data_IF_097668308773
#
_entry.id   IF_097668308773
#
_cell.length_a   1.000
_cell.length_b   1.000
_cell.length_c   1.000
_cell.angle_alpha   90.00
_cell.angle_beta   90.00
_cell.angle_gamma   90.00
#
_symmetry.space_group_name_H-M   'P 1'
#
loop_
_entity.id
_entity.type
_entity.pdbx_description
1 polymer ?
#
# COMPACT_ATOMS: atom_id res chain seq x y z
N UNK A 1 -39.83 24.19 -23.31
CA UNK A 1 -38.69 23.93 -22.51
C UNK A 1 -38.13 25.38 -21.93
N UNK A 2 -38.09 25.51 -20.76
CA UNK A 2 -38.54 26.96 -20.32
C UNK A 2 -37.41 26.78 -18.66
N UNK A 3 -37.28 25.96 -18.01
CA UNK A 3 -36.88 25.42 -16.99
C UNK A 3 -35.42 24.88 -16.46
N UNK A 4 -34.16 25.13 -17.33
CA UNK A 4 -32.65 25.17 -17.51
C UNK A 4 -31.93 26.21 -16.61
N UNK A 5 -32.21 27.14 -16.40
CA UNK A 5 -32.19 28.02 -15.86
C UNK A 5 -31.54 28.00 -14.23
N UNK A 6 -32.71 27.54 -13.53
CA UNK A 6 -33.10 27.14 -12.20
C UNK A 6 -32.10 25.61 -11.75
N UNK A 7 -31.83 24.61 -12.94
CA UNK A 7 -30.91 23.46 -12.20
C UNK A 7 -29.25 23.69 -12.32
N UNK A 8 -28.97 25.15 -13.18
CA UNK A 8 -27.73 25.09 -13.58
C UNK A 8 -27.55 25.94 -12.35
N UNK A 9 -28.41 26.84 -11.52
CA UNK A 9 -27.58 27.85 -10.56
C UNK A 9 -27.99 27.42 -9.24
N UNK A 10 -28.35 26.00 -9.05
CA UNK A 10 -28.31 24.91 -7.96
C UNK A 10 -27.37 24.14 -7.85
N UNK A 11 -26.71 23.59 -9.29
CA UNK A 11 -25.13 22.95 -9.42
C UNK A 11 -24.54 23.62 -9.05
N UNK A 12 -24.38 25.34 -9.45
CA UNK A 12 -22.96 26.27 -9.13
C UNK A 12 -23.63 26.49 -7.39
N UNK A 13 -24.90 26.81 -7.21
CA UNK A 13 -24.39 27.26 -5.59
C UNK A 13 -23.96 25.71 -4.68
N UNK A 14 -24.34 24.75 -5.74
CA UNK A 14 -23.94 23.63 -4.02
C UNK A 14 -22.46 23.24 -4.65
N UNK A 15 -21.63 23.62 -5.87
CA UNK A 15 -20.00 23.83 -6.32
C UNK A 15 -20.25 24.67 -4.88
N UNK A 16 -20.27 26.20 -5.06
CA UNK A 16 -19.73 26.90 -4.03
C UNK A 16 -19.96 27.21 -3.10
N UNK A 17 -21.08 26.08 -2.05
CA UNK A 17 -21.28 25.41 -1.02
C UNK A 17 -20.28 24.82 -0.27
N UNK A 18 -19.66 24.05 -1.49
CA UNK A 18 -18.59 22.74 -1.16
C UNK A 18 -19.23 21.69 -0.85
N UNK A 19 -20.74 21.84 -1.54
CA UNK A 19 -21.54 20.35 -0.69
C UNK A 19 -21.47 19.47 -1.50
N UNK A 20 -20.49 19.43 -2.81
CA UNK A 20 -19.90 18.52 -3.57
C UNK A 20 -19.75 17.24 -2.93
N UNK A 21 -20.97 16.44 -2.73
CA UNK A 21 -20.60 15.22 -1.68
C UNK A 21 -20.63 14.10 -2.90
N UNK A 22 -19.33 13.75 -3.02
CA UNK A 22 -18.77 12.98 -4.76
C UNK A 22 -19.27 11.66 -3.75
N UNK A 23 -20.56 10.82 -4.37
CA UNK A 23 -20.69 9.41 -4.01
C UNK A 23 -19.75 8.85 -4.63
N UNK A 24 -18.23 8.25 -4.18
CA UNK A 24 -17.20 6.86 -4.28
C UNK A 24 -18.81 5.88 -4.38
N UNK A 25 -18.65 5.00 -5.73
CA UNK A 25 -19.20 3.54 -5.39
C UNK A 25 -18.66 2.76 -3.91
N UNK A 26 -19.11 1.79 -3.91
CA UNK A 26 -18.71 1.49 -2.46
C UNK A 26 -17.59 0.37 -3.42
N UNK A 27 -17.85 -0.21 -4.81
CA UNK A 27 -16.80 -0.64 -5.16
C UNK A 27 -14.94 0.23 -5.14
N UNK A 28 -15.37 1.31 -5.55
CA UNK A 28 -13.92 2.09 -5.68
C UNK A 28 -13.53 2.60 -4.29
N UNK A 29 -14.03 2.55 -2.64
CA UNK A 29 -13.84 2.41 -1.84
C UNK A 29 -13.08 1.44 -1.37
N UNK A 30 -13.57 0.03 -2.11
CA UNK A 30 -13.12 -1.74 -1.75
C UNK A 30 -12.27 -1.63 -2.42
N UNK A 31 -11.54 -0.74 -3.57
CA UNK A 31 -10.82 -1.02 -4.59
C UNK A 31 -9.53 -0.16 -3.39
N UNK A 32 -9.49 0.90 -3.34
CA UNK A 32 -8.43 1.70 -2.49
C UNK A 32 -8.09 1.18 -1.46
N UNK A 33 -8.93 0.90 -0.41
CA UNK A 33 -8.29 -0.28 0.73
C UNK A 33 -8.04 -1.27 0.48
N UNK A 34 -8.42 -1.99 -0.52
CA UNK A 34 -7.48 -3.37 -0.95
C UNK A 34 -6.06 -3.23 -1.34
N UNK A 35 -5.86 -2.05 -2.29
CA UNK A 35 -4.45 -1.26 -2.58
C UNK A 35 -3.75 -0.92 -1.67
N UNK A 36 -4.04 -0.36 -0.72
CA UNK A 36 -3.68 0.11 0.46
C UNK A 36 -3.16 -0.94 1.87
N UNK A 37 -4.25 -1.64 1.61
CA UNK A 37 -3.42 -2.78 2.41
C UNK A 37 -2.10 -3.66 1.83
N UNK A 38 -1.90 -3.95 0.39
CA UNK A 38 -1.17 -4.35 -0.20
C UNK A 38 0.25 -3.16 -0.18
N UNK A 39 0.38 -1.90 -0.11
CA UNK A 39 0.86 -0.74 -0.26
C UNK A 39 1.49 -0.73 1.12
N UNK A 40 1.01 -1.15 2.25
CA UNK A 40 1.47 -1.53 3.54
C UNK A 40 1.89 -2.44 3.87
N UNK A 41 1.77 -3.63 2.92
CA UNK A 41 2.84 -4.87 3.86
C UNK A 41 3.70 -4.92 2.49
N UNK A 42 3.63 -3.76 1.28
CA UNK A 42 5.08 -3.79 0.93
C UNK A 42 6.09 -3.02 1.59
N UNK A 43 5.43 -1.80 2.39
CA UNK A 43 6.65 -0.90 2.82
C UNK A 43 7.33 -1.63 4.04
N UNK A 44 6.19 -2.50 4.59
CA UNK A 44 6.87 -3.57 5.59
C UNK A 44 8.21 -4.25 4.97
N UNK A 45 7.59 -4.76 4.37
CA UNK A 45 9.19 -6.27 3.95
C UNK A 45 10.27 -5.20 3.44
N UNK A 46 10.14 -3.79 2.42
CA UNK A 46 11.05 -2.98 2.24
C UNK A 46 11.75 -2.27 3.32
N UNK A 47 11.09 -2.22 4.34
CA UNK A 47 11.90 -1.81 5.50
C UNK A 47 12.66 -2.82 6.68
N UNK A 48 12.03 -3.97 6.72
CA UNK A 48 12.46 -5.81 6.53
C UNK A 48 13.47 -5.82 6.48
N UNK A 49 14.10 -5.75 4.36
CA UNK A 49 15.10 -5.86 4.22
C UNK A 49 15.94 -4.77 4.30
N UNK A 50 15.87 -3.40 4.57
CA UNK A 50 16.75 -2.53 4.42
C UNK A 50 17.24 -2.54 6.04
N UNK A 51 16.32 -3.17 7.09
CA UNK A 51 16.59 -3.11 8.40
C UNK A 51 17.73 -4.11 8.11
N UNK A 52 17.79 -5.17 7.80
CA UNK A 52 18.37 -6.64 7.97
C UNK A 52 19.70 -6.29 7.11
N UNK A 53 19.66 -5.82 6.23
CA UNK A 53 20.63 -5.51 5.29
C UNK A 53 21.40 -4.24 6.12
N UNK A 54 21.34 -3.72 6.33
CA UNK A 54 21.85 -3.08 7.81
C UNK A 54 22.31 -3.45 8.77
N UNK A 55 21.92 -4.13 9.69
CA UNK A 55 22.22 -5.17 10.16
C UNK A 55 23.80 -5.89 9.92
N UNK A 56 23.38 -6.88 8.79
CA UNK A 56 24.17 -7.40 8.47
C UNK A 56 26.28 -6.49 8.15
N UNK A 57 25.66 -5.31 7.87
CA UNK A 57 27.24 -4.40 7.39
C UNK A 57 27.61 -3.77 9.06
N UNK A 58 26.68 -4.38 10.18
CA UNK A 58 27.33 -4.04 11.63
C UNK A 58 28.41 -5.21 12.60
N UNK A 59 29.40 -5.13 12.66
CA UNK A 59 30.21 -6.73 12.87
C UNK A 59 29.98 -6.44 14.54
N UNK A 60 28.38 -6.44 15.18
CA UNK A 60 28.07 -6.81 16.44
C UNK A 60 26.57 -7.51 16.41
N UNK A 61 27.02 -8.87 17.71
CA UNK A 61 26.54 -9.68 17.85
C UNK A 61 26.61 -10.97 17.55
N UNK A 62 25.62 -11.98 17.59
CA UNK A 62 25.96 -13.86 17.20
C UNK A 62 26.62 -13.77 15.85
N UNK A 63 27.52 -14.11 15.69
CA UNK A 63 28.34 -14.35 14.13
C UNK A 63 28.31 -15.49 13.79
N UNK A 64 27.89 -16.04 12.29
CA UNK A 64 27.84 -16.76 12.06
C UNK A 64 28.28 -17.06 10.39
N UNK A 65 29.90 -17.39 10.17
CA UNK A 65 30.48 -17.41 9.04
C UNK A 65 30.53 -15.87 8.46
N UNK A 66 30.71 -15.02 9.85
CA UNK A 66 31.74 -13.80 9.58
C UNK A 66 30.50 -12.58 9.47
N UNK A 67 29.15 -13.10 9.49
CA UNK A 67 28.01 -12.32 9.12
C UNK A 67 26.95 -12.53 10.45
N UNK A 68 26.51 -11.49 10.95
CA UNK A 68 25.66 -11.44 11.81
C UNK A 68 24.13 -12.01 11.72
N UNK A 69 24.04 -13.43 12.75
CA UNK A 69 22.54 -14.22 12.66
C UNK A 69 21.11 -13.80 12.34
N UNK A 70 21.17 -12.32 12.83
CA UNK A 70 19.77 -11.54 12.88
C UNK A 70 19.55 -11.04 11.32
N UNK A 71 20.81 -10.52 11.19
CA UNK A 71 20.88 -10.01 9.61
C UNK A 71 20.19 -11.20 8.80
N UNK A 72 20.81 -12.14 8.84
CA UNK A 72 20.86 -12.89 8.14
C UNK A 72 19.30 -13.32 8.05
N UNK A 73 18.92 -13.82 9.43
CA UNK A 73 17.54 -14.45 9.51
C UNK A 73 16.24 -13.34 8.80
N UNK A 74 16.67 -12.13 9.08
CA UNK A 74 15.90 -11.24 8.80
C UNK A 74 15.75 -11.03 7.41
N UNK A 75 16.57 -10.87 6.76
CA UNK A 75 16.84 -10.62 4.92
C UNK A 75 16.47 -11.87 4.76
N UNK A 76 16.48 -13.13 4.80
CA UNK A 76 15.96 -14.29 4.01
C UNK A 76 14.23 -14.06 4.68
N UNK A 77 13.62 -13.88 5.74
CA UNK A 77 12.89 -13.85 6.03
C UNK A 77 11.99 -12.79 5.20
N UNK A 78 12.52 -11.49 5.03
CA UNK A 78 11.94 -10.49 4.18
C UNK A 78 11.93 -10.84 2.50
N UNK A 79 12.64 -11.19 2.33
CA UNK A 79 12.79 -12.31 0.82
C UNK A 79 11.54 -13.34 0.60
N UNK A 80 11.10 -13.75 1.65
CA UNK A 80 10.12 -15.07 1.58
C UNK A 80 9.01 -14.28 2.00
N UNK A 81 8.65 -13.44 2.31
CA UNK A 81 7.54 -12.61 2.82
C UNK A 81 7.16 -11.55 1.35
N UNK A 82 8.39 -11.17 0.37
CA UNK A 82 8.23 -10.12 -0.35
C UNK A 82 8.00 -11.09 -1.79
N UNK A 83 8.28 -12.19 -1.80
CA UNK A 83 8.03 -13.44 -2.52
C UNK A 83 6.37 -13.61 -2.77
N UNK A 84 6.04 -14.17 -1.24
CA UNK A 84 4.46 -14.53 -1.46
C UNK A 84 3.83 -12.95 -1.37
N UNK A 85 4.29 -12.39 -1.64
CA UNK A 85 3.47 -10.73 -1.64
C UNK A 85 3.20 -10.70 -3.32
N UNK A 86 4.39 -10.72 -3.68
CA UNK A 86 4.01 -10.64 -5.08
C UNK A 86 3.14 -12.55 -6.15
N UNK A 87 3.25 -13.64 -5.22
CA UNK A 87 2.26 -14.49 -5.59
C UNK A 87 0.71 -13.97 -5.33
N UNK A 88 0.34 -13.39 -4.11
CA UNK A 88 -0.71 -12.95 -3.57
C UNK A 88 -1.32 -11.95 -4.35
N UNK A 89 -0.34 -10.98 -5.08
CA UNK A 89 -1.00 -9.80 -5.92
C UNK A 89 -1.25 -10.69 -7.31
N UNK A 90 -0.76 -11.28 -7.92
CA UNK A 90 -0.55 -11.79 -9.00
C UNK A 90 -1.98 -13.39 -8.82
N UNK A 91 -1.79 -13.58 -8.23
CA UNK A 91 -3.34 -14.62 -7.82
C UNK A 91 -4.43 -13.98 -7.86
N UNK A 92 -4.36 -12.52 -7.31
CA UNK A 92 -5.60 -12.03 -7.02
C UNK A 92 -5.52 -11.36 -8.65
N UNK A 93 -4.79 -10.88 -9.27
CA UNK A 93 -5.18 -10.41 -10.64
C UNK A 93 -5.81 -11.70 -11.90
N UNK A 94 -5.60 -12.97 -11.57
CA UNK A 94 -6.57 -13.62 -12.23
C UNK A 94 -7.93 -13.04 -12.90
N UNK A 95 -7.94 -12.38 -14.10
CA UNK A 95 -9.40 -12.57 -15.08
C UNK A 95 -10.78 -11.79 -14.44
#
# INVERSE_FOLDING_TARGET
>A
MKNLPQNINRLVAKVENGEIRVRYSEELSEDIERTSNKLVVAIIIAALLVGSSWIIQIDKGPMVWGMPILGFLGFAASGVLGVGLVIYILRYRKI
#
